data_IF_226682321769
#
_entry.id   IF_226682321769
#
_cell.length_a   1.000
_cell.length_b   1.000
_cell.length_c   1.000
_cell.angle_alpha   90.00
_cell.angle_beta   90.00
_cell.angle_gamma   90.00
#
_symmetry.space_group_name_H-M   'P 1'
#
loop_
_entity.id
_entity.type
_entity.pdbx_description
1 polymer ?
#
# COMPACT_ATOMS: atom_id res chain seq x y z
N UNK A 1 5.65 -10.58 9.24
CA UNK A 1 5.37 -10.20 8.15
C UNK A 1 4.35 -11.28 7.04
N UNK A 2 3.49 -11.44 6.70
CA UNK A 2 2.70 -12.39 5.38
C UNK A 2 3.76 -12.60 4.67
N UNK A 3 3.97 -13.93 4.72
CA UNK A 3 4.88 -14.44 3.55
C UNK A 3 4.51 -15.49 2.08
N UNK A 4 4.27 -15.23 1.43
CA UNK A 4 4.08 -16.05 -0.07
C UNK A 4 5.11 -16.53 -1.14
N UNK A 5 5.69 -18.17 -0.29
CA UNK A 5 7.06 -18.36 -0.51
C UNK A 5 7.26 -18.76 -1.78
N UNK A 6 6.00 -19.21 -2.44
CA UNK A 6 5.91 -19.94 -3.73
C UNK A 6 5.18 -18.67 -5.02
N UNK A 7 5.71 -17.40 -4.62
CA UNK A 7 4.52 -16.51 -5.14
C UNK A 7 5.77 -16.01 -6.35
N UNK A 8 5.54 -15.46 -7.84
CA UNK A 8 6.46 -15.02 -8.51
C UNK A 8 6.54 -13.30 -7.87
N UNK A 9 7.75 -12.95 -7.67
CA UNK A 9 7.92 -11.63 -7.03
C UNK A 9 8.50 -10.78 -8.16
N UNK A 10 7.92 -9.67 -8.43
CA UNK A 10 8.36 -8.42 -9.06
C UNK A 10 9.37 -7.85 -8.33
N UNK A 11 10.16 -7.03 -8.61
CA UNK A 11 11.55 -6.31 -7.20
C UNK A 11 10.96 -5.07 -8.27
N UNK A 12 10.32 -3.85 -7.07
CA UNK A 12 10.26 -2.56 -7.06
C UNK A 12 11.92 -1.64 -6.67
N UNK A 13 12.44 -1.84 -6.09
CA UNK A 13 13.56 -1.76 -5.92
C UNK A 13 14.56 -0.45 -7.14
N UNK A 14 14.63 -1.34 -8.30
CA UNK A 14 15.24 -0.39 -9.57
C UNK A 14 14.62 0.81 -10.03
N UNK A 15 12.62 0.66 -9.48
CA UNK A 15 12.21 2.18 -10.08
C UNK A 15 12.22 3.22 -8.92
N UNK A 16 12.18 2.23 -7.58
CA UNK A 16 12.29 3.92 -6.28
C UNK A 16 13.75 4.69 -6.87
N UNK A 17 14.80 4.21 -7.38
CA UNK A 17 15.68 5.58 -7.72
C UNK A 17 15.43 6.36 -8.77
N UNK A 18 14.29 6.29 -9.32
CA UNK A 18 14.38 7.19 -10.42
C UNK A 18 12.89 8.03 -9.67
N UNK A 19 12.88 9.07 -9.33
CA UNK A 19 12.14 9.86 -8.60
C UNK A 19 12.19 10.93 -9.82
N UNK A 20 11.10 11.25 -9.80
CA UNK A 20 10.52 11.82 -11.37
C UNK A 20 11.05 13.34 -10.85
N UNK A 21 11.64 13.76 -11.74
CA UNK A 21 12.16 15.35 -11.30
C UNK A 21 11.21 15.96 -9.94
N UNK A 22 12.53 16.78 -9.46
CA UNK A 22 12.32 17.40 -8.32
C UNK A 22 11.43 18.66 -8.43
N UNK A 23 10.57 18.84 -9.16
CA UNK A 23 9.73 19.91 -9.32
C UNK A 23 9.44 19.98 -7.30
N UNK A 24 10.33 20.70 -6.51
CA UNK A 24 9.88 20.55 -5.57
C UNK A 24 8.11 21.41 -4.92
N UNK A 25 7.18 20.07 -5.09
CA UNK A 25 6.00 20.19 -4.35
C UNK A 25 5.86 20.46 -3.40
N UNK A 26 5.94 21.88 -2.78
CA UNK A 26 5.50 22.00 -1.56
C UNK A 26 4.63 21.35 -1.09
N UNK A 27 4.27 20.61 0.30
CA UNK A 27 3.63 19.69 0.65
C UNK A 27 2.20 20.48 1.62
N UNK A 28 2.48 21.74 1.36
CA UNK A 28 1.38 22.72 1.70
C UNK A 28 0.28 22.64 0.91
N UNK A 29 0.77 22.98 -0.39
CA UNK A 29 0.08 23.14 -1.48
C UNK A 29 -0.18 21.11 -2.30
N UNK A 30 0.36 20.28 -1.80
CA UNK A 30 -0.48 19.04 -1.48
C UNK A 30 -1.25 19.15 -0.98
N UNK A 31 -1.17 19.07 0.17
CA UNK A 31 -2.58 19.13 1.28
C UNK A 31 -3.70 20.11 0.67
N UNK A 32 -3.45 21.29 0.71
CA UNK A 32 -4.51 22.45 -0.28
C UNK A 32 -4.79 22.08 -0.87
N UNK A 33 -4.86 21.04 -2.38
CA UNK A 33 -5.37 20.89 -3.13
C UNK A 33 -5.61 19.46 -3.43
N UNK A 34 -5.60 18.56 -2.70
CA UNK A 34 -5.96 17.46 -2.27
C UNK A 34 -7.69 16.90 -2.63
N UNK A 35 -8.06 16.11 -3.39
CA UNK A 35 -9.75 16.06 -3.76
C UNK A 35 -9.23 14.42 -4.19
N UNK A 36 -10.47 13.88 -3.89
CA UNK A 36 -10.95 12.73 -3.89
C UNK A 36 -11.27 12.54 -5.38
N UNK A 37 -10.55 11.96 -6.29
CA UNK A 37 -11.22 11.78 -7.43
C UNK A 37 -12.20 10.65 -7.91
N UNK A 38 -12.97 10.75 -8.54
CA UNK A 38 -13.99 9.38 -8.59
C UNK A 38 -14.23 9.51 -10.07
N UNK A 39 -13.61 9.89 -11.07
CA UNK A 39 -13.63 9.54 -12.68
C UNK A 39 -12.14 9.40 -13.17
N UNK A 40 -12.00 8.38 -13.36
CA UNK A 40 -11.08 7.63 -13.79
C UNK A 40 -10.67 7.66 -15.97
N UNK A 41 -9.92 8.15 -16.10
CA UNK A 41 -9.64 7.86 -17.74
C UNK A 41 -8.74 6.28 -17.73
N UNK A 42 -8.97 5.35 -18.78
CA UNK A 42 -7.99 4.82 -19.36
C UNK A 42 -7.01 4.68 -18.94
N UNK A 43 -5.89 4.29 -18.30
CA UNK A 43 -4.56 4.20 -18.06
C UNK A 43 -3.80 3.06 -17.45
N UNK A 44 -2.79 2.81 -18.40
CA UNK A 44 -1.83 1.36 -18.00
C UNK A 44 -0.88 1.84 -17.06
N UNK A 45 -0.50 1.84 -15.46
CA UNK A 45 -0.32 2.40 -14.54
C UNK A 45 1.31 1.48 -15.02
N UNK A 46 2.43 2.43 -14.78
CA UNK A 46 3.93 1.86 -14.83
C UNK A 46 4.08 1.32 -13.96
N UNK A 47 5.18 0.33 -13.84
CA UNK A 47 6.39 -0.23 -12.50
C UNK A 47 6.66 1.18 -11.73
N UNK A 48 7.25 2.05 -12.24
CA UNK A 48 7.58 3.18 -11.20
C UNK A 48 6.50 3.71 -10.53
N UNK A 49 5.21 3.97 -11.10
CA UNK A 49 4.32 4.57 -10.49
C UNK A 49 4.01 3.41 -9.22
N UNK A 50 3.33 2.39 -9.17
CA UNK A 50 3.38 1.19 -8.41
C UNK A 50 4.47 1.25 -7.17
N UNK A 51 5.73 1.15 -7.60
CA UNK A 51 6.50 1.51 -6.99
C UNK A 51 6.57 2.69 -5.84
N UNK A 52 6.61 4.07 -6.41
CA UNK A 52 6.49 5.06 -5.42
C UNK A 52 4.97 4.75 -4.80
N UNK A 53 4.06 4.56 -5.55
CA UNK A 53 2.61 4.61 -4.74
C UNK A 53 3.06 3.06 -3.31
N UNK A 54 3.54 1.99 -3.50
CA UNK A 54 3.45 1.06 -2.73
C UNK A 54 4.62 1.37 -1.95
N UNK A 55 6.11 2.44 -1.96
CA UNK A 55 6.88 2.40 -1.09
C UNK A 55 6.25 3.70 -0.19
N UNK A 56 5.99 4.85 -0.83
CA UNK A 56 5.14 5.72 -0.17
C UNK A 56 4.14 5.87 0.90
N UNK A 57 3.32 4.90 0.29
CA UNK A 57 2.22 4.85 1.27
C UNK A 57 2.71 3.41 2.65
N UNK A 58 3.37 2.63 2.02
CA UNK A 58 3.62 1.44 3.56
C UNK A 58 5.09 0.82 3.05
N UNK A 59 5.74 1.54 2.70
CA UNK A 59 7.56 0.83 2.29
C UNK A 59 8.40 1.65 3.63
N UNK A 60 9.39 0.78 3.73
CA UNK A 60 10.32 0.96 4.75
C UNK A 60 11.06 2.40 4.77
N UNK A 61 11.38 3.59 5.54
CA UNK A 61 11.29 4.69 5.59
C UNK A 61 12.87 4.65 6.26
N UNK A 62 13.39 3.84 7.28
CA UNK A 62 14.68 3.96 8.03
C UNK A 62 14.72 2.45 8.79
N UNK A 63 15.82 2.51 9.46
CA UNK A 63 16.11 1.76 10.44
C UNK A 63 16.83 1.93 11.79
N UNK A 64 16.78 1.19 13.00
CA UNK A 64 17.60 1.73 13.46
C UNK A 64 17.86 0.74 14.70
N UNK A 65 18.72 0.40 15.19
CA UNK A 65 19.50 -0.96 16.16
C UNK A 65 19.25 -0.81 17.91
N UNK A 66 18.14 -1.58 17.77
CA UNK A 66 17.57 -1.51 19.37
C UNK A 66 19.14 -2.57 19.85
N UNK A 67 19.76 -1.67 20.82
CA UNK A 67 20.74 -2.39 21.81
C UNK A 67 19.79 -3.23 22.66
N UNK A 68 18.80 -2.99 23.34
CA UNK A 68 18.12 -3.67 24.72
C UNK A 68 17.54 -4.74 24.39
N UNK A 69 17.12 -5.49 23.17
CA UNK A 69 16.56 -6.29 22.52
C UNK A 69 17.29 -6.43 21.36
N UNK A 70 18.56 -6.64 21.27
CA UNK A 70 19.34 -6.93 20.19
C UNK A 70 18.64 -6.67 18.62
N UNK A 71 17.64 -6.22 18.28
CA UNK A 71 17.23 -6.27 17.26
C UNK A 71 16.83 -4.92 16.32
N UNK A 72 16.66 -5.55 14.65
CA UNK A 72 16.59 -4.12 13.97
C UNK A 72 15.65 -3.68 13.81
N UNK A 73 14.88 -2.41 14.46
CA UNK A 73 13.13 -2.00 14.16
C UNK A 73 14.03 -1.49 13.04
N UNK A 74 12.47 -1.31 12.10
CA UNK A 74 12.28 -1.00 10.83
C UNK A 74 10.93 -0.15 11.04
N UNK A 75 11.29 1.39 10.57
CA UNK A 75 10.45 2.02 10.46
C UNK A 75 9.75 2.34 8.98
N UNK A 76 8.67 2.13 9.02
CA UNK A 76 7.60 2.31 7.85
C UNK A 76 7.05 3.86 7.50
N UNK A 77 6.86 4.44 6.57
CA UNK A 77 6.43 5.90 5.90
C UNK A 77 5.10 6.27 6.39
N UNK A 78 4.74 5.49 7.59
CA UNK A 78 3.56 5.95 8.23
C UNK A 78 3.55 5.52 9.68
N UNK A 79 3.14 6.33 10.48
CA UNK A 79 3.08 5.73 12.37
C UNK A 79 2.58 5.16 12.56
N UNK A 80 3.45 3.72 13.05
CA UNK A 80 2.65 2.99 14.32
C UNK A 80 2.71 2.62 15.65
N UNK A 81 1.30 2.23 16.45
CA UNK A 81 1.72 1.74 17.51
C UNK A 81 2.46 1.37 17.92
N UNK A 82 3.79 1.73 18.82
CA UNK A 82 4.63 0.35 19.10
C UNK A 82 5.46 0.06 18.14
N UNK A 83 5.61 0.65 16.70
CA UNK A 83 5.97 0.08 15.80
C UNK A 83 6.16 -1.33 15.14
N UNK A 84 4.33 -1.66 15.58
CA UNK A 84 4.05 -3.18 15.13
C UNK A 84 3.48 -3.10 14.10
N UNK A 85 3.15 -2.56 12.76
CA UNK A 85 3.19 -2.24 11.70
C UNK A 85 1.71 -3.44 11.45
N UNK A 86 0.78 -3.64 11.60
CA UNK A 86 -0.26 -4.92 11.68
C UNK A 86 -1.02 -4.43 10.39
N UNK A 87 -0.34 -3.79 9.29
CA UNK A 87 -1.78 -3.81 8.09
C UNK A 87 -0.90 -4.21 7.18
N UNK A 88 -1.01 -4.90 6.07
CA UNK A 88 -0.74 -5.69 5.26
C UNK A 88 -1.59 -4.98 3.56
N UNK A 89 -0.68 -4.51 2.53
CA UNK A 89 -1.25 -4.29 1.71
C UNK A 89 -1.41 -4.80 0.37
N UNK A 90 -2.84 -4.92 -0.35
CA UNK A 90 -2.51 -5.90 -1.62
C UNK A 90 -3.05 -4.40 -2.63
N UNK A 91 -2.76 -4.92 -4.13
CA UNK A 91 -3.08 -4.15 -4.91
C UNK A 91 -3.77 -4.98 -6.16
N UNK A 92 -4.69 -4.84 -6.69
CA UNK A 92 -5.65 -5.56 -7.59
C UNK A 92 -5.20 -4.98 -8.97
N UNK A 93 -4.51 -5.19 -10.03
CA UNK A 93 -4.03 -4.40 -11.12
C UNK A 93 -5.09 -4.88 -12.12
N UNK A 94 -6.07 -3.69 -12.61
CA UNK A 94 -6.74 -4.05 -13.52
C UNK A 94 -5.80 -3.58 -15.34
N UNK A 95 -5.31 -2.79 -15.14
CA UNK A 95 -4.51 -2.25 -16.29
C UNK A 95 -2.96 -1.75 -16.22
N UNK A 96 -2.15 -2.69 -16.30
CA UNK A 96 -0.25 -2.32 -15.99
C UNK A 96 -0.13 -2.85 -16.95
N UNK A 97 1.79 -2.39 -16.56
CA UNK A 97 2.52 -3.76 -17.52
C UNK A 97 2.85 -5.00 -17.01
N UNK A 98 1.98 -5.28 -15.74
CA UNK A 98 2.02 -6.40 -15.05
C UNK A 98 0.67 -7.56 -15.26
N UNK A 99 0.99 -8.65 -15.56
CA UNK A 99 -0.46 -9.48 -15.62
C UNK A 99 -1.60 -9.03 -14.26
N UNK A 100 -2.66 -9.05 -14.86
CA UNK A 100 -3.96 -8.61 -14.34
C UNK A 100 -4.15 -9.38 -13.25
N UNK A 101 -4.17 -8.99 -11.78
CA UNK A 101 -4.55 -9.88 -10.94
C UNK A 101 -4.33 -9.10 -9.54
N UNK A 102 -4.44 -10.29 -8.46
CA UNK A 102 -4.07 -9.67 -7.21
C UNK A 102 -2.17 -9.62 -6.75
N UNK A 103 -1.75 -8.90 -5.74
CA UNK A 103 -0.29 -8.68 -5.61
C UNK A 103 -0.12 -8.47 -4.16
N UNK A 104 0.42 -8.84 -3.48
CA UNK A 104 0.91 -8.63 -2.26
C UNK A 104 2.03 -7.73 -2.02
N UNK A 105 1.85 -6.28 -1.55
CA UNK A 105 3.37 -5.47 -1.19
C UNK A 105 4.45 -5.98 0.13
N UNK A 106 5.54 -6.89 -0.68
CA UNK A 106 6.21 -7.33 0.27
C UNK A 106 7.44 -6.03 0.96
N UNK A 107 7.04 -4.75 2.35
CA UNK A 107 8.14 -3.52 2.24
C UNK A 107 9.32 -4.56 2.75
N UNK A 108 9.66 -5.57 3.58
CA UNK A 108 11.12 -5.95 3.76
C UNK A 108 11.74 -5.81 2.52
N UNK A 109 11.21 -6.83 1.64
CA UNK A 109 11.65 -7.23 0.01
C UNK A 109 11.34 -5.46 -1.00
N UNK A 110 10.80 -5.15 -0.74
CA UNK A 110 10.14 -4.12 -1.80
C UNK A 110 10.23 -5.02 -3.17
N UNK A 111 9.24 -5.77 -2.79
CA UNK A 111 8.40 -6.38 -4.43
C UNK A 111 7.39 -6.59 -4.43
N UNK A 112 6.20 -7.06 -5.43
CA UNK A 112 5.28 -7.46 -5.73
C UNK A 112 5.08 -8.89 -5.53
N UNK A 113 4.28 -9.78 -4.21
CA UNK A 113 4.23 -10.91 -4.80
C UNK A 113 2.93 -11.31 -5.43
N UNK A 114 2.90 -12.24 -6.45
CA UNK A 114 1.84 -12.47 -7.52
C UNK A 114 0.87 -13.30 -6.73
N UNK A 115 -0.20 -13.53 -6.36
CA UNK A 115 -1.06 -13.85 -5.76
C UNK A 115 -2.04 -15.21 -6.69
N UNK A 116 -2.41 -13.87 -7.27
CA UNK A 116 -3.41 -14.61 -8.46
C UNK A 116 -3.69 -14.18 -9.42
N UNK A 117 -4.04 -14.40 -10.80
CA UNK A 117 -4.12 -13.99 -12.25
C UNK A 117 -5.54 -14.37 -12.25
N UNK A 118 -6.43 -13.05 -12.29
CA UNK A 118 -8.04 -13.35 -12.33
C UNK A 118 -8.25 -11.68 -12.89
N UNK A 119 -9.35 -11.69 -13.95
CA UNK A 119 -10.29 -10.13 -14.01
C UNK A 119 -10.98 -10.33 -13.01
N UNK A 120 -10.92 -9.56 -11.65
CA UNK A 120 -11.61 -9.10 -10.93
C UNK A 120 -13.15 -8.05 -11.06
N UNK A 121 -12.77 -7.32 -12.33
CA UNK A 121 -13.42 -6.05 -12.06
C UNK A 121 -15.17 -6.06 -12.01
N UNK A 122 -15.62 -7.04 -12.49
CA UNK A 122 -17.55 -6.88 -12.51
C UNK A 122 -17.77 -7.57 -10.81
N UNK A 123 -16.44 -8.10 -10.52
CA UNK A 123 -17.07 -8.79 -8.68
C UNK A 123 -16.53 -7.80 -8.05
N UNK A 124 -16.06 -6.58 -8.43
CA UNK A 124 -15.83 -5.29 -7.55
C UNK A 124 -16.44 -4.66 -7.41
N UNK A 125 -17.10 -4.10 -9.01
CA UNK A 125 -18.45 -3.61 -9.12
C UNK A 125 -19.47 -4.06 -8.58
N UNK A 126 -20.09 -5.27 -8.41
CA UNK A 126 -20.99 -5.75 -7.75
C UNK A 126 -21.17 -5.59 -6.63
N UNK A 127 -19.76 -5.83 -5.85
CA UNK A 127 -19.68 -6.23 -4.15
C UNK A 127 -18.82 -5.25 -3.30
N UNK A 128 -18.02 -4.27 -4.38
CA UNK A 128 -17.46 -3.43 -3.56
C UNK A 128 -18.46 -2.39 -3.34
N UNK A 129 -18.41 -2.34 -1.91
CA UNK A 129 -19.40 -0.49 -1.43
C UNK A 129 -19.19 0.30 -1.78
N UNK A 130 -19.17 0.89 -2.90
CA UNK A 130 -18.82 2.17 -3.61
C UNK A 130 -19.43 2.90 -3.86
N UNK A 131 -19.78 4.67 -4.08
CA UNK A 131 -20.48 4.80 -4.38
C UNK A 131 -21.04 5.00 -6.03
N UNK A 132 -22.21 5.27 -6.77
CA UNK A 132 -22.78 4.89 -8.01
C UNK A 132 -21.47 5.52 -8.77
N UNK A 133 -21.18 6.82 -8.34
CA UNK A 133 -20.53 7.98 -9.06
C UNK A 133 -19.21 7.27 -9.09
N UNK A 134 -18.40 6.59 -8.17
CA UNK A 134 -16.97 6.46 -8.83
C UNK A 134 -16.69 5.02 -9.61
N UNK A 135 -16.08 5.66 -10.60
CA UNK A 135 -15.80 5.43 -12.23
C UNK A 135 -14.95 3.84 -11.39
N UNK A 136 -14.90 2.55 -10.99
CA UNK A 136 -14.36 1.63 -10.80
C UNK A 136 -14.08 0.88 -12.35
N UNK A 137 -14.77 1.13 -13.33
CA UNK A 137 -14.42 -0.11 -14.62
C UNK A 137 -12.80 0.78 -15.16
N UNK A 138 -12.75 2.51 -15.02
CA UNK A 138 -11.38 2.84 -15.63
C UNK A 138 -10.50 2.87 -14.52
N UNK A 139 -10.22 2.63 -13.49
CA UNK A 139 -9.44 2.67 -12.54
C UNK A 139 -8.10 1.18 -13.19
N UNK A 140 -6.89 2.20 -12.87
CA UNK A 140 -5.55 1.26 -12.92
C UNK A 140 -5.58 0.17 -12.38
N UNK A 141 -5.54 0.31 -11.31
CA UNK A 141 -5.42 -0.16 -9.69
C UNK A 141 -6.78 -0.32 -8.80
N UNK A 142 -6.71 -1.21 -7.81
CA UNK A 142 -7.21 -0.92 -6.50
C UNK A 142 -6.84 -1.65 -5.04
N UNK A 143 -6.45 -0.58 -4.62
CA UNK A 143 -5.36 -1.25 -2.99
C UNK A 143 -6.58 -2.04 -2.16
N UNK A 144 -6.52 -2.93 -1.16
CA UNK A 144 -6.59 -3.56 -0.25
C UNK A 144 -5.86 -2.97 0.73
N UNK A 145 -6.61 -2.57 1.97
CA UNK A 145 -5.74 -2.90 3.46
C UNK A 145 -6.50 -4.10 3.96
N UNK A 146 -5.24 -4.60 4.87
CA UNK A 146 -6.03 -5.91 5.97
C UNK A 146 -5.38 -5.57 7.08
N UNK A 147 -5.48 -6.45 8.02
CA UNK A 147 -4.84 -6.46 9.57
C UNK A 147 -4.65 -7.32 10.01
N UNK A 148 -3.42 -7.76 10.76
CA UNK A 148 -3.32 -8.92 11.52
C UNK A 148 -3.55 -8.14 13.43
N UNK A 149 -4.56 -7.93 13.37
CA UNK A 149 -5.14 -7.75 14.56
C UNK A 149 -4.64 -8.18 15.91
N UNK A 150 -3.74 -9.04 16.04
CA UNK A 150 -3.26 -10.08 17.08
C UNK A 150 -2.31 -9.00 17.33
N UNK A 151 -1.06 -8.69 16.17
CA UNK A 151 -0.17 -7.95 16.90
C UNK A 151 0.32 -6.70 17.57
N UNK A 152 -1.06 -6.17 17.43
CA UNK A 152 -1.82 -4.71 18.20
C UNK A 152 -1.90 -5.38 19.46
N UNK A 153 -3.40 -6.11 19.57
CA UNK A 153 -3.99 -6.59 20.54
C UNK A 153 -3.51 -7.15 21.71
N UNK A 154 -2.02 -8.07 21.65
CA UNK A 154 -1.24 -7.96 22.79
C UNK A 154 -1.09 -7.70 23.51
N UNK A 155 -0.48 -6.36 22.85
CA UNK A 155 0.07 -5.19 23.42
C UNK A 155 -0.28 -4.24 23.98
N UNK A 156 -2.06 -3.71 23.32
CA UNK A 156 -2.61 -2.74 24.04
C UNK A 156 -4.33 -3.44 24.05
N UNK A 157 -4.30 -4.57 24.06
CA UNK A 157 -5.91 -4.94 23.96
C UNK A 157 -7.09 -4.23 23.79
N UNK A 158 -8.23 -4.24 23.53
CA UNK A 158 -9.01 -3.28 22.95
C UNK A 158 -9.05 -2.07 22.88
N UNK A 159 -7.80 -1.27 23.43
CA UNK A 159 -7.46 -0.23 22.37
C UNK A 159 -6.61 -0.19 21.07
N UNK A 160 -5.59 -1.92 20.77
CA UNK A 160 -5.56 -1.88 19.92
C UNK A 160 -6.33 -1.28 18.64
N UNK A 161 -7.56 -1.38 18.28
CA UNK A 161 -8.73 -1.39 17.14
C UNK A 161 -8.32 0.25 17.05
N UNK A 162 -8.52 0.55 17.43
CA UNK A 162 -8.47 2.32 17.31
C UNK A 162 -6.80 2.65 16.64
N UNK A 163 -5.94 2.03 16.98
CA UNK A 163 -4.79 2.63 16.64
C UNK A 163 -4.60 1.71 15.14
N UNK A 164 -4.71 0.09 15.05
CA UNK A 164 -5.22 -0.43 13.70
C UNK A 164 -5.68 0.94 12.88
N UNK A 165 -7.02 1.47 13.35
CA UNK A 165 -8.00 2.06 12.49
C UNK A 165 -7.30 3.69 12.08
N UNK A 166 -6.50 4.12 12.87
CA UNK A 166 -5.75 5.31 12.38
C UNK A 166 -4.77 5.22 11.57
N UNK A 167 -3.79 3.62 11.67
CA UNK A 167 -2.93 3.28 10.55
C UNK A 167 -3.35 3.29 9.55
N UNK A 168 -4.42 2.52 9.12
CA UNK A 168 -5.17 2.68 7.99
C UNK A 168 -5.78 3.96 7.61
N UNK A 169 -5.86 4.79 7.92
CA UNK A 169 -6.03 6.22 7.76
C UNK A 169 -4.85 7.41 7.02
N UNK A 170 -3.49 6.55 7.97
CA UNK A 170 -2.61 7.57 7.89
C UNK A 170 -1.97 7.02 5.97
N UNK A 171 -2.29 5.47 6.44
CA UNK A 171 -1.59 4.83 4.90
C UNK A 171 -2.75 4.70 3.45
N UNK A 172 -3.92 5.33 3.97
CA UNK A 172 -4.92 5.53 3.06
C UNK A 172 -4.51 7.20 2.46
N UNK A 173 -4.29 7.74 3.46
CA UNK A 173 -3.57 9.33 2.97
C UNK A 173 -2.76 9.38 1.93
N UNK A 174 -1.53 8.71 2.22
CA UNK A 174 -0.26 8.59 1.12
C UNK A 174 -0.46 8.06 0.00
N UNK A 175 -1.59 6.89 0.01
CA UNK A 175 -1.76 6.39 -1.40
C UNK A 175 -2.65 7.81 -2.36
#
# INVERSE_FOLDING_TARGET
YKVFPTSKEYDLKPYLKEMPGSEKTNLFNILAKRRSGRAYSPYSISLNELALLCHYSYGISGEDFNKESEATLRFRTVPSAGALYPLELYVYLNTSVLPKGIYHYSPNKSVLEFIKEEDYMEYLRENLVAEPFVDLQHCSCVFFITSFFERVLIKYGDRGYRFILQEVGFLTQNI
#
